data_IF_381391318523
#
_entry.id   IF_381391318523
#
_cell.length_a   1.000
_cell.length_b   1.000
_cell.length_c   1.000
_cell.angle_alpha   90.00
_cell.angle_beta   90.00
_cell.angle_gamma   90.00
#
_symmetry.space_group_name_H-M   'P 1'
#
loop_
_entity.id
_entity.type
_entity.pdbx_description
1 polymer ?
#
# COMPACT_ATOMS: atom_id res chain seq x y z
N UNK A 1 -19.21 69.25 3.01
CA UNK A 1 -17.96 69.24 2.13
C UNK A 1 -17.03 68.59 3.63
N UNK A 2 -16.25 67.66 3.43
CA UNK A 2 -16.17 66.66 4.90
C UNK A 2 -14.05 66.96 4.39
N UNK A 3 -14.07 67.72 5.16
CA UNK A 3 -12.22 67.59 5.38
C UNK A 3 -11.63 66.90 6.59
N UNK A 4 -10.83 66.00 6.60
CA UNK A 4 -9.71 65.07 7.45
C UNK A 4 -9.30 65.88 8.29
N UNK A 5 -9.45 64.93 9.14
CA UNK A 5 -8.78 65.78 10.73
C UNK A 5 -8.14 64.32 11.50
N UNK A 6 -6.58 64.47 11.33
CA UNK A 6 -5.61 64.26 12.02
C UNK A 6 -5.35 62.76 12.66
N UNK A 7 -4.33 62.12 12.44
CA UNK A 7 -2.99 62.57 13.82
C UNK A 7 -2.29 61.01 13.32
N UNK A 8 -0.96 61.45 12.94
CA UNK A 8 -0.09 60.32 13.00
C UNK A 8 0.80 60.58 14.13
N UNK A 9 0.53 59.26 14.76
CA UNK A 9 2.27 58.80 15.65
C UNK A 9 2.55 58.32 14.76
N UNK A 10 4.63 58.27 15.03
CA UNK A 10 5.72 57.57 14.56
C UNK A 10 5.74 56.42 15.57
N UNK A 11 5.89 55.01 15.55
CA UNK A 11 6.70 54.06 16.17
C UNK A 11 7.36 53.28 15.19
N UNK A 12 8.34 52.83 14.31
CA UNK A 12 8.56 51.49 14.24
C UNK A 12 8.50 50.27 14.90
N UNK A 13 8.15 49.18 14.47
CA UNK A 13 7.63 48.15 15.92
C UNK A 13 7.65 47.10 14.19
N UNK A 14 8.49 46.23 14.37
CA UNK A 14 8.43 44.79 13.68
C UNK A 14 8.02 44.03 12.77
N UNK A 15 8.13 44.03 11.44
CA UNK A 15 7.64 42.98 10.72
C UNK A 15 8.00 42.09 10.92
N UNK A 16 6.31 41.82 11.58
CA UNK A 16 5.32 40.59 11.49
C UNK A 16 5.66 39.35 10.79
N UNK A 17 7.13 38.72 11.44
CA UNK A 17 7.76 37.35 10.83
C UNK A 17 6.72 36.54 11.15
N UNK A 18 5.83 36.36 10.09
CA UNK A 18 4.71 35.42 9.70
C UNK A 18 5.70 34.03 10.35
N UNK A 19 5.53 33.67 11.41
CA UNK A 19 5.75 32.25 11.93
C UNK A 19 5.17 31.49 11.60
N UNK A 20 5.82 31.06 11.03
CA UNK A 20 5.45 29.55 10.58
C UNK A 20 4.16 29.53 10.81
N UNK A 21 3.12 29.06 10.45
CA UNK A 21 1.64 27.98 10.44
C UNK A 21 2.54 26.57 10.51
N UNK A 22 2.40 25.89 11.64
CA UNK A 22 2.76 24.36 11.96
C UNK A 22 1.48 23.98 11.24
N UNK A 23 1.68 23.85 10.32
CA UNK A 23 0.41 22.94 9.50
C UNK A 23 0.71 21.17 9.14
N UNK A 24 0.26 20.21 10.75
CA UNK A 24 -0.22 19.43 10.43
C UNK A 24 -0.81 18.98 9.51
N UNK A 25 -0.27 18.39 8.52
CA UNK A 25 -1.34 17.94 7.31
C UNK A 25 -0.65 16.35 7.23
N UNK A 26 -1.29 15.72 7.86
CA UNK A 26 -1.85 14.42 7.33
C UNK A 26 -1.27 14.08 5.93
N UNK A 27 -0.28 13.25 5.56
CA UNK A 27 -0.58 12.66 4.20
C UNK A 27 -0.33 10.94 4.01
N UNK A 28 -1.42 10.73 3.78
CA UNK A 28 -0.88 8.90 3.56
C UNK A 28 -0.30 8.73 2.08
N UNK A 29 0.27 7.47 3.18
CA UNK A 29 1.09 6.49 2.03
C UNK A 29 0.03 6.06 0.38
N UNK A 30 0.87 6.16 -0.19
CA UNK A 30 -0.13 5.02 -1.17
C UNK A 30 -0.20 3.71 -0.67
N UNK A 31 -1.59 2.67 -0.86
CA UNK A 31 -1.64 1.63 -0.26
C UNK A 31 -0.62 0.58 -1.21
N UNK A 32 -0.75 -0.95 -0.01
CA UNK A 32 -0.36 -1.71 -0.60
C UNK A 32 -1.12 -2.32 -1.84
N UNK A 33 -0.43 -3.13 -2.20
CA UNK A 33 -0.98 -3.94 -3.97
C UNK A 33 -1.36 -5.23 -3.14
N UNK A 34 -2.34 -4.96 -3.71
CA UNK A 34 -3.25 -6.76 -3.30
C UNK A 34 -3.89 -7.11 -4.72
N UNK A 35 -4.27 -8.75 -4.89
CA UNK A 35 -5.15 -8.92 -5.87
C UNK A 35 -6.49 -7.97 -6.35
N UNK A 36 -6.70 -7.95 -7.34
CA UNK A 36 -7.77 -7.24 -7.92
C UNK A 36 -8.44 -7.84 -9.02
N UNK A 37 -9.54 -7.50 -9.18
CA UNK A 37 -9.54 -7.63 -10.82
C UNK A 37 -10.34 -6.85 -11.94
N UNK A 38 -9.71 -6.65 -13.05
CA UNK A 38 -11.01 -6.09 -13.42
C UNK A 38 -11.64 -6.66 -15.03
N UNK A 39 -12.69 -5.59 -16.01
CA UNK A 39 -12.71 -5.93 -16.99
C UNK A 39 -11.70 -5.71 -17.79
N UNK A 40 -11.11 -6.79 -19.21
CA UNK A 40 -10.78 -6.66 -19.73
C UNK A 40 -10.67 -5.55 -20.86
N UNK A 41 -11.80 -4.48 -20.40
CA UNK A 41 -12.20 -3.45 -21.19
C UNK A 41 -12.31 -2.18 -20.37
N UNK A 42 -12.31 -2.70 -19.04
CA UNK A 42 -12.60 -0.88 -18.03
C UNK A 42 -11.96 -0.09 -18.38
N UNK A 43 -12.10 0.72 -18.03
CA UNK A 43 -10.59 2.19 -18.25
C UNK A 43 -9.99 2.30 -17.09
N UNK A 44 -10.16 1.74 -16.39
CA UNK A 44 -9.02 0.99 -14.99
C UNK A 44 -8.33 -0.13 -15.76
N UNK A 45 -8.72 -1.18 -16.65
CA UNK A 45 -7.73 -1.45 -16.81
C UNK A 45 -6.83 -1.55 -17.69
N UNK A 46 -6.74 -0.86 -18.73
CA UNK A 46 -5.73 -0.06 -19.19
C UNK A 46 -4.63 0.87 -19.00
N UNK A 47 -4.98 1.66 -18.06
CA UNK A 47 -4.07 2.86 -17.80
C UNK A 47 -2.93 2.81 -16.54
N UNK A 48 -2.89 1.60 -16.55
CA UNK A 48 -1.22 1.35 -15.53
C UNK A 48 -1.89 0.46 -14.34
N UNK A 49 -1.52 -0.99 -15.11
CA UNK A 49 -0.89 -2.09 -15.13
C UNK A 49 0.73 -2.61 -14.84
N UNK A 50 0.90 -2.93 -14.10
CA UNK A 50 2.56 -3.42 -13.54
C UNK A 50 2.12 -5.11 -14.64
N UNK A 51 3.06 -5.02 -15.61
CA UNK A 51 2.63 -6.37 -16.08
C UNK A 51 3.18 -7.93 -15.03
N UNK A 52 2.14 -8.87 -14.70
CA UNK A 52 2.78 -9.93 -14.13
C UNK A 52 2.73 -11.31 -14.57
N UNK A 53 3.41 -11.81 -14.87
CA UNK A 53 3.62 -13.16 -15.77
C UNK A 53 2.30 -14.38 -15.01
N UNK A 54 2.80 -14.99 -13.61
CA UNK A 54 2.06 -15.68 -13.02
C UNK A 54 0.42 -15.20 -12.74
N UNK A 55 0.23 -13.96 -12.68
CA UNK A 55 -1.46 -13.72 -13.04
C UNK A 55 -1.60 -13.95 -14.18
N UNK A 56 -1.00 -13.64 -15.14
CA UNK A 56 -2.02 -13.68 -16.84
C UNK A 56 -1.89 -15.34 -16.61
N UNK A 57 -0.85 -16.16 -16.80
CA UNK A 57 -1.53 -17.64 -16.45
C UNK A 57 -2.42 -17.97 -16.18
N UNK A 58 -2.47 -17.77 -14.41
CA UNK A 58 -4.08 -17.80 -13.67
C UNK A 58 -5.27 -17.50 -14.64
N UNK A 59 -5.32 -16.30 -14.99
CA UNK A 59 -6.14 -15.54 -16.07
C UNK A 59 -6.42 -16.73 -17.26
N UNK A 60 -5.40 -16.82 -17.84
CA UNK A 60 -5.37 -17.83 -19.21
C UNK A 60 -6.02 -19.32 -19.12
N UNK A 61 -5.36 -20.02 -17.93
CA UNK A 61 -5.70 -21.14 -17.21
C UNK A 61 -7.36 -21.21 -16.97
N UNK A 62 -7.53 -20.63 -16.44
CA UNK A 62 -9.27 -20.13 -15.90
C UNK A 62 -10.20 -19.77 -16.41
N UNK A 63 -9.94 -19.02 -17.44
CA UNK A 63 -10.60 -18.00 -18.27
C UNK A 63 -11.23 -17.15 -17.67
N UNK A 64 -10.95 -16.86 -16.40
CA UNK A 64 -11.80 -15.15 -15.57
C UNK A 64 -11.91 -14.24 -16.58
N UNK A 65 -12.79 -13.96 -15.98
CA UNK A 65 -13.49 -12.81 -16.66
C UNK A 65 -14.54 -11.96 -15.58
N UNK A 66 -14.04 -10.97 -14.75
CA UNK A 66 -13.09 -10.17 -14.84
C UNK A 66 -11.84 -11.09 -14.49
N UNK A 67 -10.94 -10.10 -15.21
CA UNK A 67 -9.20 -10.71 -15.46
C UNK A 67 -8.56 -10.42 -13.65
N UNK A 68 -8.13 -11.12 -12.99
CA UNK A 68 -7.49 -10.86 -12.10
C UNK A 68 -6.37 -9.98 -12.10
N UNK A 69 -5.86 -9.02 -11.28
CA UNK A 69 -4.63 -8.28 -11.15
C UNK A 69 -3.91 -7.94 -10.05
N UNK A 70 -2.80 -7.33 -9.88
CA UNK A 70 -2.25 -6.99 -9.14
C UNK A 70 -2.24 -5.37 -9.58
N UNK A 71 -3.58 -4.91 -7.79
CA UNK A 71 -3.46 -3.67 -7.56
C UNK A 71 -3.32 -2.98 -6.42
N UNK A 72 -3.47 -1.42 -6.19
CA UNK A 72 -3.80 -0.82 -5.13
C UNK A 72 -4.55 -0.26 -4.95
N UNK A 73 -5.79 -0.31 -5.98
CA UNK A 73 -6.85 -0.08 -5.99
C UNK A 73 -7.91 -0.83 -5.58
N UNK A 74 -9.44 -0.57 -4.80
CA UNK A 74 -9.98 -1.73 -4.49
C UNK A 74 -11.44 -1.72 -5.44
N UNK A 75 -11.82 -2.34 -5.72
CA UNK A 75 -13.12 -3.16 -6.36
C UNK A 75 -13.97 -3.76 -6.21
N UNK A 76 -14.78 -3.14 -5.90
CA UNK A 76 -16.40 -3.19 -4.97
C UNK A 76 -17.52 -4.30 -6.01
N UNK A 77 -17.07 -3.55 -7.36
CA UNK A 77 -18.16 -4.34 -8.32
C UNK A 77 -18.18 -5.90 -8.81
N UNK A 78 -17.81 -6.75 -8.18
CA UNK A 78 -17.64 -8.10 -8.73
C UNK A 78 -17.70 -9.24 -7.72
N UNK A 79 -18.18 -9.14 -6.68
CA UNK A 79 -18.58 -9.59 -5.56
C UNK A 79 -19.54 -10.79 -5.56
N UNK A 80 -20.40 -11.42 -6.73
CA UNK A 80 -21.51 -12.32 -7.03
C UNK A 80 -21.14 -13.14 -8.05
N UNK A 81 -19.84 -12.07 -8.86
CA UNK A 81 -18.83 -13.19 -9.94
C UNK A 81 -18.06 -13.86 -8.73
N UNK A 82 -17.05 -13.41 -7.52
CA UNK A 82 -16.83 -13.76 -7.01
C UNK A 82 -17.08 -15.27 -6.14
N UNK A 83 -17.97 -15.16 -6.25
CA UNK A 83 -18.88 -15.60 -5.12
C UNK A 83 -19.15 -16.86 -6.01
N UNK A 84 -19.48 -17.24 -7.03
CA UNK A 84 -19.79 -17.88 -7.74
C UNK A 84 -18.57 -18.39 -8.39
N UNK A 85 -16.87 -17.86 -8.32
CA UNK A 85 -16.02 -18.74 -8.97
C UNK A 85 -15.45 -19.39 -7.11
N UNK A 86 -15.66 -19.29 -5.92
CA UNK A 86 -15.97 -19.85 -4.89
C UNK A 86 -16.54 -20.93 -4.90
N UNK A 87 -17.48 -20.99 -5.58
CA UNK A 87 -18.48 -22.45 -5.93
C UNK A 87 -17.63 -23.50 -6.58
N UNK A 88 -16.98 -23.00 -7.60
CA UNK A 88 -16.56 -23.42 -9.12
C UNK A 88 -15.39 -23.91 -8.14
N UNK A 89 -14.27 -23.52 -7.24
CA UNK A 89 -13.16 -24.11 -6.69
C UNK A 89 -13.83 -25.20 -5.76
N UNK A 90 -14.92 -24.83 -5.31
CA UNK A 90 -15.37 -26.06 -3.78
C UNK A 90 -15.56 -26.80 -4.83
N UNK A 91 -15.91 -27.37 -6.04
CA UNK A 91 -16.16 -28.54 -6.86
C UNK A 91 -14.91 -29.23 -7.52
N UNK A 92 -13.84 -28.28 -7.93
CA UNK A 92 -12.80 -28.89 -8.28
C UNK A 92 -11.85 -28.95 -7.35
N UNK A 93 -11.87 -29.04 -5.97
CA UNK A 93 -11.08 -28.68 -4.74
C UNK A 93 -11.88 -30.36 -4.22
N UNK A 94 -13.00 -30.85 -5.12
CA UNK A 94 -13.29 -32.00 -4.61
C UNK A 94 -13.12 -33.17 -5.53
N UNK A 95 -12.94 -33.29 -6.68
CA UNK A 95 -12.08 -33.95 -8.12
C UNK A 95 -10.43 -33.72 -7.34
N UNK A 96 -10.14 -32.42 -7.16
CA UNK A 96 -8.29 -32.58 -6.95
C UNK A 96 -8.18 -31.82 -5.64
N UNK A 97 -7.61 -32.41 -4.98
CA UNK A 97 -6.99 -31.08 -3.74
C UNK A 97 -5.28 -30.89 -4.98
N UNK A 98 -5.12 -29.44 -4.97
CA UNK A 98 -4.42 -29.38 -5.14
C UNK A 98 -3.77 -27.87 -5.14
N UNK A 99 -2.53 -27.21 -4.65
CA UNK A 99 -1.69 -25.98 -4.11
C UNK A 99 -2.91 -24.89 -4.93
N UNK A 100 -2.72 -25.06 -6.27
CA UNK A 100 -3.20 -24.03 -7.39
C UNK A 100 -4.96 -24.07 -7.07
N UNK A 101 -5.40 -24.93 -6.75
CA UNK A 101 -7.36 -24.79 -6.03
C UNK A 101 -7.48 -24.22 -4.73
N UNK A 102 -6.69 -24.46 -3.98
CA UNK A 102 -6.63 -23.67 -2.94
C UNK A 102 -6.61 -22.34 -2.94
N UNK A 103 -5.27 -22.04 -3.64
CA UNK A 103 -4.95 -20.30 -4.03
C UNK A 103 -5.53 -20.33 -4.66
N UNK A 104 -6.63 -20.42 -5.87
CA UNK A 104 -7.17 -19.47 -6.36
C UNK A 104 -8.36 -19.47 -5.55
N UNK A 105 -9.15 -20.42 -4.73
CA UNK A 105 -10.30 -20.16 -3.67
C UNK A 105 -9.95 -19.05 -2.66
N UNK A 106 -9.19 -19.30 -2.29
CA UNK A 106 -8.64 -18.74 -0.91
C UNK A 106 -8.41 -16.41 -1.53
N UNK A 107 -7.27 -16.42 -2.89
CA UNK A 107 -7.66 -15.24 -3.14
C UNK A 107 -9.46 -15.26 -3.20
N UNK A 108 -10.23 -15.62 -3.96
CA UNK A 108 -11.94 -15.12 -3.68
C UNK A 108 -12.35 -14.73 -2.76
N UNK A 109 -11.64 -15.65 -2.06
CA UNK A 109 -12.09 -15.45 -0.61
C UNK A 109 -11.55 -14.09 0.15
N UNK A 110 -10.21 -13.91 -0.27
CA UNK A 110 -10.00 -12.37 0.05
C UNK A 110 -10.97 -11.57 -0.37
N UNK A 111 -11.05 -11.73 -1.77
CA UNK A 111 -11.73 -10.68 -2.75
C UNK A 111 -13.06 -9.93 -2.02
N UNK A 112 -13.75 -11.33 -1.21
CA UNK A 112 -15.02 -11.26 -0.70
C UNK A 112 -15.12 -10.89 0.86
N UNK A 113 -14.05 -10.29 1.22
CA UNK A 113 -13.34 -10.23 2.59
C UNK A 113 -14.06 -11.21 3.69
N UNK A 114 -13.87 -12.39 2.85
CA UNK A 114 -14.08 -13.83 3.82
C UNK A 114 -12.49 -14.19 4.08
N UNK A 115 -11.85 -13.12 5.11
CA UNK A 115 -10.55 -13.24 5.61
C UNK A 115 -10.21 -14.51 6.03
N UNK A 116 -11.37 -15.72 7.24
CA UNK A 116 -10.80 -16.22 7.60
C UNK A 116 -10.55 -17.60 7.01
N UNK A 117 -11.30 -17.94 5.71
CA UNK A 117 -11.69 -18.80 4.89
C UNK A 117 -10.27 -18.79 4.38
N UNK A 118 -10.17 -17.50 3.42
CA UNK A 118 -9.44 -17.09 2.57
C UNK A 118 -7.92 -17.83 3.22
N UNK A 119 -7.16 -17.38 4.51
CA UNK A 119 -6.35 -17.31 5.19
C UNK A 119 -6.42 -19.53 5.38
N UNK A 120 -7.24 -20.00 5.83
CA UNK A 120 -7.22 -21.37 5.57
C UNK A 120 -6.98 -22.61 4.40
N UNK A 121 -7.59 -21.69 3.17
CA UNK A 121 -7.47 -22.21 2.27
C UNK A 121 -5.32 -21.78 1.62
N UNK A 122 -5.05 -20.55 2.51
CA UNK A 122 -4.32 -20.66 1.75
C UNK A 122 -2.62 -21.14 2.42
N UNK A 123 -3.40 -21.18 3.47
CA UNK A 123 -2.55 -22.27 4.35
C UNK A 123 -2.43 -23.81 3.48
N UNK A 124 -3.35 -24.28 3.34
CA UNK A 124 -3.43 -25.38 2.63
C UNK A 124 -2.74 -25.40 1.49
N UNK A 125 -2.92 -24.09 0.96
CA UNK A 125 -2.00 -24.10 -0.65
C UNK A 125 -0.71 -24.33 -0.30
N UNK A 126 0.05 -23.72 0.60
CA UNK A 126 1.26 -24.16 1.17
C UNK A 126 1.77 -24.66 1.73
N UNK A 127 0.84 -25.80 2.59
CA UNK A 127 0.82 -27.12 3.05
C UNK A 127 1.34 -27.81 1.53
N UNK A 128 0.44 -28.10 0.48
CA UNK A 128 0.70 -28.87 -0.70
C UNK A 128 2.04 -28.10 -1.53
N UNK A 129 2.39 -27.18 -1.39
CA UNK A 129 3.16 -26.65 -2.27
C UNK A 129 4.37 -25.51 -1.71
N UNK A 130 5.02 -25.49 -1.04
CA UNK A 130 5.51 -24.60 -0.22
C UNK A 130 6.15 -23.75 -1.14
N UNK A 131 6.92 -23.61 -2.13
CA UNK A 131 7.28 -23.16 -3.57
C UNK A 131 6.28 -21.90 -3.89
N UNK A 132 4.89 -22.47 -3.58
CA UNK A 132 3.52 -21.41 -3.71
C UNK A 132 4.09 -19.53 -3.72
N UNK A 133 4.59 -19.21 -3.80
CA UNK A 133 5.35 -17.78 -3.49
C UNK A 133 4.18 -16.52 -3.87
N UNK A 134 3.28 -16.92 -4.52
CA UNK A 134 2.08 -15.77 -4.75
C UNK A 134 0.83 -16.20 -3.59
N UNK A 135 0.96 -17.68 -2.67
CA UNK A 135 0.04 -17.89 -1.86
C UNK A 135 0.53 -17.05 -0.19
N UNK A 136 1.68 -17.15 -0.44
CA UNK A 136 2.68 -16.47 0.79
C UNK A 136 2.00 -14.82 0.46
N UNK A 137 2.12 -14.03 -0.60
CA UNK A 137 1.92 -12.56 -0.89
C UNK A 137 0.99 -12.74 -0.54
N UNK A 138 -0.50 -13.54 -1.24
CA UNK A 138 -1.84 -13.05 -1.14
C UNK A 138 -2.03 -13.48 0.79
N UNK A 139 -1.61 -14.27 1.42
CA UNK A 139 -1.74 -14.34 2.96
C UNK A 139 -1.53 -13.38 3.69
N UNK A 140 0.17 -12.75 3.00
CA UNK A 140 0.01 -11.45 4.14
C UNK A 140 -0.43 -10.35 3.87
N UNK A 141 -1.14 -10.22 2.80
CA UNK A 141 -2.58 -9.54 2.00
C UNK A 141 -3.24 -9.47 2.56
N UNK A 142 -3.57 -10.72 2.88
CA UNK A 142 -5.25 -10.81 3.21
C UNK A 142 -5.23 -10.22 5.14
N UNK A 143 -3.81 -10.84 5.78
CA UNK A 143 -3.84 -10.72 7.03
C UNK A 143 -3.95 -9.11 7.50
N UNK A 144 -3.26 -8.03 6.41
CA UNK A 144 -2.67 -6.71 6.43
C UNK A 144 -4.81 -5.96 6.63
N UNK A 145 -5.54 -6.89 4.86
CA UNK A 145 -6.86 -6.06 5.11
C UNK A 145 -7.46 -6.59 6.07
N UNK A 146 -7.55 -8.04 6.58
CA UNK A 146 -8.45 -8.50 7.95
C UNK A 146 -7.82 -7.28 9.35
N UNK A 147 -6.44 -6.81 9.24
CA UNK A 147 -6.15 -5.61 10.66
C UNK A 147 -6.26 -4.68 10.12
N UNK A 148 -6.64 -3.98 8.86
CA UNK A 148 -6.81 -3.12 8.20
C UNK A 148 -8.79 -3.08 8.98
N UNK A 149 -9.21 -3.78 8.55
CA UNK A 149 -11.08 -3.69 9.21
C UNK A 149 -11.00 -4.07 10.42
N UNK A 150 -10.55 -4.46 11.05
CA UNK A 150 -10.24 -4.48 13.02
C UNK A 150 -10.24 -3.51 13.86
N UNK A 151 -8.77 -2.31 12.39
CA UNK A 151 -8.65 -1.30 13.17
C UNK A 151 -9.74 -0.45 12.68
N UNK A 152 -10.68 -0.30 12.19
CA UNK A 152 -11.63 0.80 11.39
C UNK A 152 -12.89 0.20 12.53
N UNK A 153 -13.13 -0.75 12.59
CA UNK A 153 -14.18 -0.98 13.07
C UNK A 153 -14.07 -0.80 14.75
N UNK A 154 -12.61 -1.05 15.05
CA UNK A 154 -12.33 -0.59 16.68
C UNK A 154 -12.38 0.78 16.78
N UNK A 155 -12.32 2.05 15.26
CA UNK A 155 -12.12 3.85 15.67
C UNK A 155 -11.07 3.53 16.11
N UNK A 156 -9.67 2.93 15.80
CA UNK A 156 -8.44 3.06 15.92
C UNK A 156 -7.58 3.83 15.03
N UNK A 157 -8.32 4.37 13.75
CA UNK A 157 -7.69 4.22 12.11
C UNK A 157 -6.74 5.20 12.58
N UNK A 158 -5.91 4.91 12.31
CA UNK A 158 -4.51 4.49 12.21
C UNK A 158 -4.21 5.43 10.72
N UNK A 159 -4.79 6.27 10.06
CA UNK A 159 -4.25 6.38 8.95
C UNK A 159 -2.91 6.66 9.12
N UNK A 160 -1.89 6.22 8.33
CA UNK A 160 -0.66 6.54 8.35
C UNK A 160 -0.35 8.08 7.66
N UNK A 161 -0.03 8.67 9.02
CA UNK A 161 0.56 9.97 8.41
C UNK A 161 1.43 9.82 8.47
N UNK A 162 2.38 10.75 7.47
CA UNK A 162 3.77 11.22 7.50
C UNK A 162 3.42 13.00 8.30
N UNK A 163 4.10 12.43 9.93
CA UNK A 163 3.40 14.08 10.33
C UNK A 163 4.69 14.63 9.95
N UNK A 164 4.48 15.82 9.08
CA UNK A 164 5.94 16.74 8.82
C UNK A 164 5.73 18.16 9.76
N UNK A 165 6.57 18.36 10.62
CA UNK A 165 7.28 19.33 11.03
C UNK A 165 7.42 19.66 12.91
N UNK A 166 7.33 18.38 13.16
CA UNK A 166 7.18 18.17 14.65
C UNK A 166 8.42 17.45 14.82
N UNK A 167 9.69 18.17 16.16
CA UNK A 167 10.60 17.50 15.96
C UNK A 167 10.12 15.66 16.93
N UNK A 168 10.70 15.19 16.02
CA UNK A 168 11.08 13.63 15.90
C UNK A 168 10.74 12.97 17.34
N UNK A 169 9.48 12.75 18.05
CA UNK A 169 9.36 11.53 18.92
C UNK A 169 8.69 10.46 18.41
N UNK A 170 10.13 9.40 17.69
CA UNK A 170 9.70 8.32 16.99
C UNK A 170 8.56 7.41 18.29
N UNK A 171 7.81 7.94 17.75
CA UNK A 171 6.63 7.15 18.21
C UNK A 171 6.61 5.62 17.84
N UNK A 172 7.26 4.83 18.84
CA UNK A 172 7.73 3.42 19.41
C UNK A 172 6.66 3.33 20.10
N UNK A 173 4.85 2.81 19.61
CA UNK A 173 3.77 2.58 20.17
C UNK A 173 3.18 1.02 19.69
N UNK A 174 4.26 0.90 19.14
CA UNK A 174 3.48 -0.24 18.35
C UNK A 174 4.58 -1.73 19.54
N UNK A 175 5.06 -1.93 20.86
CA UNK A 175 5.74 -2.93 20.95
C UNK A 175 5.04 -3.53 22.02
N UNK A 176 4.20 -3.84 22.46
CA UNK A 176 3.16 -4.81 23.21
C UNK A 176 1.71 -4.57 23.24
N UNK A 177 0.97 -4.57 21.73
CA UNK A 177 -0.01 -5.07 21.21
C UNK A 177 -0.34 -6.33 20.29
N UNK A 178 -1.31 -6.99 20.38
CA UNK A 178 -2.07 -8.03 19.24
C UNK A 178 -1.42 -7.74 17.97
N UNK A 179 -1.68 -6.46 17.54
CA UNK A 179 -1.40 -6.11 16.35
C UNK A 179 0.39 -6.54 15.48
N UNK A 180 0.83 -6.03 16.93
CA UNK A 180 2.72 -6.40 16.58
C UNK A 180 2.62 -7.90 16.27
N UNK A 181 2.37 -8.88 16.53
CA UNK A 181 1.95 -10.31 16.76
C UNK A 181 1.71 -10.12 15.05
N UNK A 182 0.45 -10.06 14.52
CA UNK A 182 0.20 -9.67 13.13
C UNK A 182 0.79 -9.29 12.16
N UNK A 183 1.22 -7.89 11.98
CA UNK A 183 2.83 -7.78 11.19
C UNK A 183 3.92 -8.65 11.40
N UNK A 184 4.24 -8.89 12.02
CA UNK A 184 5.36 -9.60 12.34
C UNK A 184 5.19 -11.06 10.88
N UNK A 185 3.94 -11.80 11.37
CA UNK A 185 3.50 -12.61 10.64
C UNK A 185 3.37 -12.07 9.01
N UNK A 186 2.68 -11.06 8.77
CA UNK A 186 2.80 -10.63 7.55
C UNK A 186 4.07 -10.02 6.99
N UNK A 187 5.36 -9.82 7.43
CA UNK A 187 6.68 -9.52 7.58
C UNK A 187 7.20 -10.90 6.95
N UNK A 188 7.15 -11.77 7.87
CA UNK A 188 7.51 -13.02 7.39
C UNK A 188 6.98 -13.75 6.24
N UNK A 189 6.09 -13.72 5.68
CA UNK A 189 5.28 -13.92 4.90
C UNK A 189 5.94 -13.35 3.54
N UNK A 190 5.95 -11.96 3.46
CA UNK A 190 6.91 -11.19 2.75
C UNK A 190 8.31 -11.32 2.50
N UNK A 191 9.23 -11.88 3.47
CA UNK A 191 10.46 -12.32 3.43
C UNK A 191 10.92 -13.48 2.51
N UNK A 192 9.66 -14.29 2.95
CA UNK A 192 9.19 -15.82 1.85
C UNK A 192 9.09 -15.38 0.56
N UNK A 193 8.34 -15.14 0.37
CA UNK A 193 7.45 -14.04 -1.09
C UNK A 193 8.62 -13.72 -1.44
N UNK A 194 9.49 -12.73 -1.03
CA UNK A 194 10.62 -12.01 -1.99
C UNK A 194 12.13 -13.04 -1.96
N UNK A 195 11.98 -14.38 -0.84
CA UNK A 195 13.02 -15.17 -1.19
C UNK A 195 12.54 -16.23 -2.38
N UNK A 196 11.44 -16.63 -2.62
CA UNK A 196 11.38 -17.32 -3.64
C UNK A 196 11.25 -16.71 -5.17
N UNK A 197 10.38 -14.99 -5.22
CA UNK A 197 10.54 -14.59 -6.46
C UNK A 197 10.94 -13.52 -6.02
N UNK A 198 12.92 -13.23 -6.08
CA UNK A 198 13.53 -12.27 -6.04
C UNK A 198 13.40 -10.80 -6.69
N UNK A 199 12.70 -10.99 -7.87
CA UNK A 199 12.36 -10.00 -9.02
C UNK A 199 10.71 -9.37 -8.57
N UNK A 200 10.17 -9.87 -7.63
CA UNK A 200 8.79 -9.09 -7.53
C UNK A 200 8.83 -7.99 -6.51
N UNK A 201 8.77 -7.13 -7.06
CA UNK A 201 8.90 -5.48 -6.61
C UNK A 201 7.80 -4.93 -5.58
N UNK A 202 6.28 -5.67 -5.93
CA UNK A 202 5.02 -5.50 -5.36
C UNK A 202 5.62 -5.88 -3.90
N UNK A 203 6.24 -7.43 -3.59
CA UNK A 203 6.28 -7.55 -2.14
C UNK A 203 7.44 -6.77 -1.49
N UNK A 204 8.46 -6.00 -2.25
CA UNK A 204 9.11 -4.91 -1.93
C UNK A 204 8.47 -3.64 -0.93
N UNK A 205 7.97 -3.34 -1.98
CA UNK A 205 6.54 -1.96 -1.93
C UNK A 205 5.65 -2.74 -0.37
N UNK A 206 5.17 -3.51 -0.43
CA UNK A 206 4.07 -4.07 0.71
C UNK A 206 4.96 -4.39 1.75
N UNK A 207 6.10 -4.76 1.64
CA UNK A 207 6.83 -4.88 3.17
C UNK A 207 7.32 -3.68 3.28
N UNK A 208 7.71 -2.97 2.74
CA UNK A 208 8.14 -1.64 2.92
C UNK A 208 7.21 -0.35 3.67
N UNK A 209 5.85 -0.46 2.95
CA UNK A 209 4.59 -0.56 3.40
C UNK A 209 4.54 -0.42 5.27
N UNK A 210 4.44 -1.90 5.40
CA UNK A 210 4.54 -2.82 6.97
C UNK A 210 5.37 -1.78 7.62
N UNK A 211 6.35 -2.26 7.17
CA UNK A 211 7.46 -1.45 7.59
C UNK A 211 7.91 0.31 8.17
N UNK A 212 6.95 0.85 7.38
CA UNK A 212 6.60 2.69 7.51
C UNK A 212 5.50 2.02 8.69
N UNK A 213 4.53 1.06 8.51
CA UNK A 213 3.66 1.18 10.37
C UNK A 213 4.69 1.02 11.62
N UNK A 214 5.51 0.25 11.25
CA UNK A 214 6.12 -0.09 12.14
C UNK A 214 7.31 0.69 12.82
N UNK A 215 7.09 1.95 12.21
CA UNK A 215 8.53 2.62 12.34
C UNK A 215 10.11 2.44 11.96
N UNK A 216 10.01 1.81 11.09
CA UNK A 216 11.27 0.80 10.56
C UNK A 216 11.33 1.99 9.40
N UNK A 217 12.27 2.98 9.49
CA UNK A 217 11.28 3.71 8.25
C UNK A 217 13.08 3.69 7.19
N UNK A 218 14.07 3.06 8.05
CA UNK A 218 15.33 2.85 7.24
C UNK A 218 15.46 1.60 6.57
N UNK A 219 14.77 0.93 7.11
CA UNK A 219 14.72 -0.44 6.41
C UNK A 219 13.64 -0.54 5.59
N UNK A 220 12.63 0.20 5.63
CA UNK A 220 11.17 0.25 4.53
C UNK A 220 12.19 1.43 2.91
N UNK A 221 13.28 2.44 3.52
CA UNK A 221 13.86 3.03 2.43
C UNK A 221 14.42 1.41 1.22
N UNK A 222 15.36 1.07 2.49
CA UNK A 222 16.00 -0.53 1.67
C UNK A 222 15.21 -1.04 0.35
N UNK A 223 14.06 -1.40 0.66
CA UNK A 223 12.63 -2.13 0.22
C UNK A 223 12.37 -1.59 -0.89
N UNK A 224 12.15 -0.21 -0.85
CA UNK A 224 11.49 0.85 -1.86
C UNK A 224 12.88 1.38 -2.75
N UNK A 225 14.16 1.01 -2.46
CA UNK A 225 15.20 1.39 -3.58
C UNK A 225 14.90 -0.06 -3.66
N UNK A 226 14.90 -1.33 -3.74
CA UNK A 226 15.12 -2.32 -4.39
C UNK A 226 13.47 -2.59 -5.46
N UNK A 227 12.61 -2.39 -5.00
CA UNK A 227 11.26 -1.97 -5.99
C UNK A 227 11.39 -1.25 -6.92
N UNK A 228 11.90 0.32 -6.65
CA UNK A 228 12.59 0.77 -8.06
C UNK A 228 13.54 0.76 -9.03
N UNK A 229 14.70 -0.24 -8.47
CA UNK A 229 15.75 -0.77 -9.12
C UNK A 229 14.65 -1.82 -9.77
N UNK A 230 13.64 -2.44 -9.48
CA UNK A 230 13.41 -3.92 -10.39
C UNK A 230 12.22 -3.40 -11.31
N UNK A 231 11.29 -2.28 -10.81
CA UNK A 231 10.52 -1.31 -12.03
C UNK A 231 10.91 0.13 -11.63
N UNK A 232 11.78 0.65 -12.50
CA UNK A 232 12.11 2.17 -12.39
C UNK A 232 11.01 3.25 -12.57
N UNK A 233 9.80 2.57 -13.27
CA UNK A 233 8.76 3.44 -13.79
C UNK A 233 7.49 3.23 -12.20
N UNK A 234 7.71 2.39 -11.29
CA UNK A 234 6.49 2.68 -10.23
C UNK A 234 6.65 3.57 -9.29
N UNK A 235 5.80 4.31 -9.45
CA UNK A 235 5.13 5.80 -9.30
C UNK A 235 5.22 6.13 -7.43
N UNK A 236 4.15 4.26 -6.89
CA UNK A 236 3.96 4.37 -5.74
C UNK A 236 5.23 4.46 -4.62
N UNK A 237 5.89 3.60 -5.25
CA UNK A 237 7.33 3.38 -4.59
C UNK A 237 7.75 4.40 -4.72
N UNK A 238 8.50 5.81 -5.83
CA UNK A 238 8.68 6.91 -5.34
C UNK A 238 8.01 7.74 -4.44
N UNK A 239 6.46 8.18 -4.21
CA UNK A 239 5.99 8.64 -3.58
C UNK A 239 6.47 8.42 -2.24
N UNK A 240 6.06 7.04 -1.83
CA UNK A 240 6.55 6.19 -0.59
C UNK A 240 7.38 6.93 -0.12
N UNK A 241 8.66 6.45 -0.83
CA UNK A 241 10.17 7.04 -0.59
C UNK A 241 10.44 8.43 -0.02
N UNK A 242 9.51 9.14 -0.94
CA UNK A 242 9.81 10.39 -0.73
C UNK A 242 9.02 11.14 0.36
N UNK A 243 7.99 10.84 0.61
CA UNK A 243 7.36 10.81 1.78
C UNK A 243 8.41 10.26 3.12
N UNK A 244 8.66 9.17 3.22
CA UNK A 244 9.46 8.71 4.30
C UNK A 244 11.21 9.70 4.32
N UNK A 245 11.25 10.03 3.24
CA UNK A 245 12.72 10.81 3.19
C UNK A 245 12.64 12.01 3.77
N UNK A 246 11.24 12.59 3.31
CA UNK A 246 10.49 14.06 3.97
C UNK A 246 10.97 14.36 5.68
N UNK A 247 10.22 12.86 6.12
CA UNK A 247 9.84 12.54 7.39
C UNK A 247 11.05 12.20 8.58
N UNK A 248 12.27 11.67 7.77
CA UNK A 248 13.85 11.53 8.22
C UNK A 248 14.43 12.85 7.93
N UNK A 249 13.82 13.93 7.84
CA UNK A 249 14.78 15.19 7.64
C UNK A 249 15.47 15.22 5.80
N UNK A 250 15.65 14.13 5.54
CA UNK A 250 15.94 14.56 3.86
C UNK A 250 14.97 14.91 3.14
N UNK A 251 14.95 16.52 2.79
CA UNK A 251 13.87 17.45 2.28
C UNK A 251 14.30 17.35 0.79
N UNK A 252 15.58 17.40 0.32
CA UNK A 252 16.34 17.32 -0.90
C UNK A 252 15.54 15.73 -1.84
N UNK A 253 16.18 15.20 -1.14
CA UNK A 253 16.01 13.53 -1.61
C UNK A 253 14.77 12.99 -1.96
N UNK A 254 13.34 13.83 -0.56
CA UNK A 254 12.06 13.52 -0.63
C UNK A 254 11.41 13.85 -1.96
N UNK A 255 12.14 15.86 -2.24
CA UNK A 255 11.07 16.17 -3.14
C UNK A 255 12.02 15.95 -4.88
N UNK A 256 12.83 15.00 -4.79
CA UNK A 256 13.39 14.35 -6.05
C UNK A 256 12.54 13.00 -6.26
N UNK A 257 11.90 12.70 -5.25
CA UNK A 257 10.90 11.31 -5.60
C UNK A 257 9.74 11.75 -5.59
N UNK A 258 9.73 12.61 -5.09
CA UNK A 258 8.17 13.34 -5.12
C UNK A 258 8.01 13.57 -6.33
N UNK A 259 9.09 14.40 -7.06
CA UNK A 259 8.81 14.91 -8.29
C UNK A 259 9.00 13.79 -9.58
N UNK A 260 9.55 12.68 -9.11
CA UNK A 260 9.69 11.66 -10.11
C UNK A 260 7.53 11.05 -9.85
N UNK A 261 7.73 10.59 -8.62
CA UNK A 261 6.54 10.14 -8.46
C UNK A 261 5.40 11.01 -9.80
N UNK A 262 5.12 12.29 -9.43
CA UNK A 262 4.27 13.04 -10.17
C UNK A 262 4.58 13.18 -11.75
N UNK A 263 5.75 12.88 -12.06
CA UNK A 263 5.74 12.76 -13.75
C UNK A 263 5.07 11.47 -14.20
N UNK A 264 5.32 10.05 -12.97
CA UNK A 264 4.73 8.96 -13.90
C UNK A 264 2.97 8.61 -12.97
N UNK A 265 2.44 10.04 -12.80
CA UNK A 265 1.04 9.94 -12.79
C UNK A 265 0.62 10.56 -11.57
N UNK A 266 1.16 10.37 -10.34
CA UNK A 266 0.53 10.52 -8.82
C UNK A 266 0.78 12.25 -8.73
N UNK A 267 0.36 12.93 -9.59
CA UNK A 267 0.04 14.37 -9.64
C UNK A 267 -0.27 15.33 -8.39
N UNK A 268 -0.64 14.47 -7.55
CA UNK A 268 -0.90 14.68 -5.80
C UNK A 268 0.82 15.46 -5.21
N UNK A 269 2.01 14.99 -5.93
CA UNK A 269 2.91 14.54 -5.40
C UNK A 269 3.22 16.44 -5.46
N UNK A 270 3.60 17.13 -6.63
CA UNK A 270 3.55 18.36 -6.54
C UNK A 270 2.88 19.35 -5.61
N UNK A 271 1.69 18.87 -5.34
CA UNK A 271 1.25 19.72 -3.98
C UNK A 271 2.44 19.42 -2.58
N UNK A 272 2.95 18.78 -2.05
CA UNK A 272 3.35 18.30 -1.15
C UNK A 272 4.81 18.84 -1.43
N UNK A 273 5.27 18.99 -2.66
CA UNK A 273 6.91 20.03 -2.66
C UNK A 273 6.83 21.04 -2.78
N UNK A 274 5.42 21.59 -3.32
CA UNK A 274 5.55 22.92 -2.64
C UNK A 274 5.52 23.48 -1.14
N UNK A 275 4.63 22.23 -1.04
CA UNK A 275 4.32 23.05 0.81
C UNK A 275 5.32 22.61 1.43
N UNK A 276 6.45 21.58 1.46
CA UNK A 276 7.45 20.78 2.01
C UNK A 276 8.53 21.23 1.92
N UNK A 277 9.19 21.35 0.71
CA UNK A 277 10.91 21.27 -0.16
C UNK A 277 10.98 22.10 -0.30
N UNK A 278 10.41 23.49 -0.38
CA UNK A 278 10.47 25.00 -0.23
C UNK A 278 11.12 25.95 0.65
#
# INVERSE_FOLDING_TARGET
MIEDSRELPTNEGEADDGRVQNKNIVIDLQPIFTISAFEKNAVDYDRFQYYHLAINEINEKNNYNPLLTISNKSNEGYKDVFENFVLFFNEKIQIQQSSHNYLNRGVFHCLTANYNKSLDDLNRSIELDEKQSIAYFVRANCRYKMLEEIELLAGTNAEISVKIGERNTVVNSLSNEPAALDYKQILEDYEITLFLNPSFFFGYFNRAFIKIRLGEYKSAIEDLNRAIQLEPEFAEAYFNRGLTKIFLDDLEGGALDLSRAGELGIYGAYNIIKRYCN
#
